data_IF_416789344358
#
_entry.id   IF_416789344358
#
_cell.length_a   1.000
_cell.length_b   1.000
_cell.length_c   1.000
_cell.angle_alpha   90.00
_cell.angle_beta   90.00
_cell.angle_gamma   90.00
#
_symmetry.space_group_name_H-M   'P 1'
#
loop_
_entity.id
_entity.type
_entity.pdbx_description
1 polymer ?
#
# COMPACT_ATOMS: atom_id res chain seq x y z
N UNK A 1 9.51 18.58 -8.00
CA UNK A 1 8.92 19.20 -6.71
C UNK A 1 7.83 17.40 -6.03
N UNK A 2 8.26 16.49 -5.49
CA UNK A 2 7.49 15.14 -5.41
C UNK A 2 7.77 14.50 -3.63
N UNK A 3 7.06 15.22 -2.88
CA UNK A 3 7.44 14.83 -1.62
C UNK A 3 5.99 14.87 -1.01
N UNK A 4 4.72 15.26 -1.79
CA UNK A 4 3.48 15.64 -1.35
C UNK A 4 2.51 14.07 -1.47
N UNK A 5 2.89 13.47 -2.22
CA UNK A 5 1.74 12.20 -3.13
C UNK A 5 1.76 10.93 -1.72
N UNK A 6 2.95 10.75 -1.11
CA UNK A 6 2.66 9.53 -0.30
C UNK A 6 2.49 9.65 1.06
N UNK A 7 3.04 11.16 1.30
CA UNK A 7 2.56 11.55 2.72
C UNK A 7 0.31 12.00 2.69
N UNK A 8 0.12 11.76 1.59
CA UNK A 8 -1.16 12.42 1.61
C UNK A 8 -1.99 10.95 1.44
N UNK A 9 -1.18 10.33 0.33
CA UNK A 9 -2.24 8.62 0.60
C UNK A 9 -2.03 7.98 1.58
N UNK A 10 -0.73 8.05 2.71
CA UNK A 10 -0.64 7.43 3.77
C UNK A 10 -1.53 7.96 4.60
N UNK A 11 -1.92 9.63 5.06
CA UNK A 11 -2.50 9.87 5.44
C UNK A 11 -4.02 9.40 5.63
N UNK A 12 -4.65 9.72 3.93
CA UNK A 12 -5.83 9.64 3.69
C UNK A 12 -6.47 7.58 4.00
N UNK A 13 -5.13 6.70 3.81
CA UNK A 13 -5.31 5.78 4.11
C UNK A 13 -5.24 5.59 5.53
N UNK A 14 -4.45 6.47 6.41
CA UNK A 14 -4.68 6.22 8.05
C UNK A 14 -5.82 6.42 8.89
N UNK A 15 -6.35 7.43 7.76
CA UNK A 15 -7.80 8.00 7.98
C UNK A 15 -8.97 7.01 8.08
N UNK A 16 -8.60 6.21 6.75
CA UNK A 16 -9.50 5.03 6.18
C UNK A 16 -9.38 4.14 7.19
N UNK A 17 -8.60 3.88 8.01
CA UNK A 17 -8.46 2.35 8.91
C UNK A 17 -9.10 2.80 9.76
N UNK A 18 -9.45 3.56 10.45
CA UNK A 18 -10.18 4.41 11.51
C UNK A 18 -11.25 4.69 11.26
N UNK A 19 -12.38 4.48 9.56
CA UNK A 19 -13.46 4.25 9.51
C UNK A 19 -14.20 3.18 9.61
N UNK A 20 -15.40 2.84 9.98
CA UNK A 20 -16.14 2.22 9.34
C UNK A 20 -16.20 1.18 7.72
N UNK A 21 -16.80 -0.05 8.36
CA UNK A 21 -16.58 -0.78 6.16
C UNK A 21 -17.51 0.25 5.18
N UNK A 22 -18.28 0.65 6.24
CA UNK A 22 -19.55 1.23 5.15
C UNK A 22 -18.91 2.66 4.61
N UNK A 23 -18.02 3.44 5.11
CA UNK A 23 -17.28 4.64 4.81
C UNK A 23 -16.27 4.31 3.81
N UNK A 24 -15.81 2.49 4.21
CA UNK A 24 -14.43 2.75 3.09
C UNK A 24 -14.87 3.01 1.50
N UNK A 25 -16.07 2.49 1.19
CA UNK A 25 -16.06 2.66 -0.25
C UNK A 25 -16.70 3.65 -0.71
N UNK A 26 -16.82 5.44 0.00
CA UNK A 26 -16.74 6.42 -0.09
C UNK A 26 -14.77 6.53 -0.64
N UNK A 27 -14.05 6.45 0.18
CA UNK A 27 -13.03 6.09 0.45
C UNK A 27 -12.06 5.76 -1.25
N UNK A 28 -12.61 4.67 -1.31
CA UNK A 28 -12.03 3.57 -2.46
C UNK A 28 -12.64 4.76 -3.68
N UNK A 29 -13.69 5.27 -3.81
CA UNK A 29 -14.38 5.98 -5.17
C UNK A 29 -13.60 7.06 -5.12
N UNK A 30 -12.99 8.19 -4.05
CA UNK A 30 -12.50 9.31 -4.23
C UNK A 30 -10.66 8.59 -4.76
N UNK A 31 -10.37 7.50 -4.18
CA UNK A 31 -9.19 7.16 -4.80
C UNK A 31 -9.11 6.59 -6.11
N UNK A 32 -10.45 6.26 -6.53
CA UNK A 32 -10.62 5.78 -7.75
C UNK A 32 -10.56 7.10 -8.79
N UNK A 33 -11.29 8.45 -8.49
CA UNK A 33 -11.10 9.11 -8.89
C UNK A 33 -9.91 9.85 -9.16
N UNK A 34 -8.90 9.60 -8.17
CA UNK A 34 -7.53 10.24 -7.98
C UNK A 34 -6.51 9.17 -8.53
N UNK A 35 -6.62 8.13 -8.98
CA UNK A 35 -5.79 7.00 -9.47
C UNK A 35 -4.66 7.35 -10.34
N UNK A 36 -4.91 8.32 -11.20
CA UNK A 36 -3.69 8.98 -11.81
C UNK A 36 -2.64 9.83 -11.11
N UNK A 37 -3.22 10.67 -10.35
CA UNK A 37 -2.20 11.11 -9.54
C UNK A 37 -1.94 10.52 -7.97
N UNK A 38 -2.28 9.55 -7.41
CA UNK A 38 -1.79 8.60 -6.41
C UNK A 38 -0.56 7.91 -7.11
N UNK A 39 -0.45 7.13 -8.41
CA UNK A 39 0.99 6.70 -9.21
C UNK A 39 1.19 7.40 -9.84
N UNK A 40 0.91 8.77 -9.74
CA UNK A 40 2.06 9.41 -10.66
C UNK A 40 3.56 9.60 -10.35
N UNK A 41 4.34 10.33 -11.20
CA UNK A 41 5.54 10.11 -10.77
C UNK A 41 6.46 8.92 -10.32
N UNK A 42 7.02 9.29 -9.22
CA UNK A 42 7.85 8.35 -8.82
C UNK A 42 7.60 7.64 -7.69
N UNK A 43 5.72 6.75 -8.00
CA UNK A 43 5.59 6.52 -6.55
C UNK A 43 5.84 4.97 -6.45
N UNK A 44 5.90 3.93 -7.47
CA UNK A 44 6.49 2.92 -7.12
C UNK A 44 8.16 2.95 -6.74
N UNK A 45 9.06 4.10 -6.78
CA UNK A 45 10.22 4.09 -6.07
C UNK A 45 9.95 4.72 -4.75
N UNK A 46 9.02 5.35 -4.31
CA UNK A 46 8.27 5.80 -2.51
C UNK A 46 7.76 4.77 -2.29
N UNK A 47 7.02 4.08 -2.65
CA UNK A 47 6.48 2.71 -1.84
C UNK A 47 7.81 1.92 -1.62
N UNK A 48 8.28 1.34 -2.51
CA UNK A 48 9.79 0.33 -2.49
C UNK A 48 10.72 1.29 -1.18
N UNK A 49 10.67 2.46 -1.11
CA UNK A 49 11.50 2.53 0.15
C UNK A 49 10.77 2.74 1.71
N UNK A 50 9.31 3.14 1.41
CA UNK A 50 8.39 2.79 2.25
C UNK A 50 8.72 1.56 3.29
N UNK A 51 8.23 0.75 2.03
CA UNK A 51 8.05 -0.99 2.24
C UNK A 51 9.90 -1.40 2.93
N UNK A 52 10.86 -0.77 2.42
CA UNK A 52 11.92 -1.46 2.53
C UNK A 52 12.72 -0.41 3.76
N UNK A 53 12.09 0.34 4.72
CA UNK A 53 12.62 0.77 5.65
C UNK A 53 13.34 0.24 6.87
N UNK A 54 13.63 0.85 8.08
CA UNK A 54 13.75 -0.04 9.41
C UNK A 54 12.93 0.68 10.10
N UNK A 55 12.38 1.48 9.93
CA UNK A 55 11.14 1.81 10.86
C UNK A 55 9.88 1.29 10.80
N UNK A 56 9.55 0.60 12.05
CA UNK A 56 8.83 -0.02 12.09
C UNK A 56 7.31 0.43 11.99
N UNK A 57 6.91 1.76 12.00
CA UNK A 57 5.75 2.81 11.65
C UNK A 57 5.79 2.64 10.13
N UNK A 58 6.92 3.32 9.71
CA UNK A 58 7.10 3.73 8.17
C UNK A 58 6.89 2.16 7.16
N UNK A 59 7.40 0.96 7.34
CA UNK A 59 7.22 -0.12 6.92
C UNK A 59 5.82 -0.74 6.71
N UNK A 60 5.18 -0.44 7.62
CA UNK A 60 3.64 -1.22 8.41
C UNK A 60 2.95 -0.35 7.56
N UNK A 61 2.94 1.22 7.49
CA UNK A 61 1.88 2.24 7.02
C UNK A 61 2.33 1.62 5.17
N UNK A 62 3.55 1.43 4.88
CA UNK A 62 3.65 0.97 3.45
C UNK A 62 3.16 -0.36 2.91
N UNK A 63 3.32 -1.10 3.80
CA UNK A 63 2.65 -2.91 3.45
C UNK A 63 0.77 -2.35 3.60
N UNK A 64 0.11 -1.61 4.52
CA UNK A 64 -1.22 -1.51 4.24
C UNK A 64 -1.58 -0.62 3.22
N UNK A 65 -0.47 0.12 2.91
CA UNK A 65 -0.77 0.66 1.72
C UNK A 65 -0.85 0.24 0.03
N UNK A 66 -0.08 -0.37 0.19
CA UNK A 66 0.26 -1.73 -1.04
C UNK A 66 -0.90 -2.54 -0.89
N UNK A 67 -1.48 -2.92 0.19
CA UNK A 67 -2.67 -3.99 0.63
C UNK A 67 -3.96 -3.23 -0.47
N UNK A 68 -3.94 -1.91 0.45
CA UNK A 68 -5.11 -1.71 -0.25
C UNK A 68 -5.56 -1.31 -1.54
N UNK A 69 -4.09 -0.61 -2.10
CA UNK A 69 -4.21 -0.38 -3.56
C UNK A 69 -4.47 -1.52 -4.47
N UNK A 70 -3.84 -2.85 -3.92
CA UNK A 70 -4.08 -4.16 -4.58
C UNK A 70 -5.62 -4.52 -4.84
N UNK A 71 -5.72 -4.31 -3.58
CA UNK A 71 -7.64 -5.01 -3.34
C UNK A 71 -8.53 -4.03 -3.94
N UNK A 72 -8.26 -2.93 -3.96
CA UNK A 72 -9.78 -1.35 -4.42
C UNK A 72 -8.93 -1.09 -5.46
N UNK A 73 -7.66 -0.51 -6.29
CA UNK A 73 -7.26 0.02 -6.86
C UNK A 73 -8.01 -0.44 -8.74
N UNK A 74 -7.70 0.17 -9.84
CA UNK A 74 -7.28 -0.26 -10.78
C UNK A 74 -6.67 -1.54 -11.34
N UNK A 75 -6.62 -2.13 -12.18
CA UNK A 75 -5.70 -2.89 -13.14
C UNK A 75 -4.21 -1.34 -13.02
N UNK A 76 -4.45 -0.45 -14.00
CA UNK A 76 -2.95 0.04 -13.79
C UNK A 76 -3.04 0.40 -12.30
N UNK A 77 -3.43 0.60 -11.21
CA UNK A 77 -2.79 0.93 -9.83
C UNK A 77 -1.89 -0.51 -9.21
N UNK A 78 -2.67 -1.47 -9.64
CA UNK A 78 -2.31 -2.83 -9.55
C UNK A 78 -0.72 -2.96 -9.72
N UNK A 79 -0.68 -3.13 -11.37
CA UNK A 79 0.32 -3.23 -11.75
C UNK A 79 1.54 -1.90 -11.37
N UNK A 80 1.03 -1.04 -11.51
CA UNK A 80 2.19 0.21 -10.80
C UNK A 80 2.42 0.01 -9.09
N UNK A 81 1.95 -1.18 -8.10
CA UNK A 81 2.37 -0.83 -7.34
C UNK A 81 2.88 -2.25 -7.16
N UNK A 82 2.57 -3.24 -7.83
CA UNK A 82 3.70 -4.33 -8.03
C UNK A 82 4.90 -3.80 -8.34
N UNK A 83 5.04 -2.99 -9.17
CA UNK A 83 6.27 -2.51 -9.63
C UNK A 83 7.18 -1.63 -8.42
N UNK A 84 6.35 -1.19 -7.40
CA UNK A 84 7.03 -0.95 -6.35
C UNK A 84 7.30 -1.84 -5.66
N UNK A 85 6.55 -2.65 -5.28
CA UNK A 85 6.70 -3.88 -3.97
C UNK A 85 8.31 -4.50 -3.88
N UNK A 86 8.91 -4.43 -2.80
CA UNK A 86 9.88 -5.00 -2.53
C UNK A 86 9.55 -6.42 -1.99
N UNK A 87 9.34 -7.65 -3.15
CA UNK A 87 8.74 -8.43 -2.99
C UNK A 87 9.80 -9.37 -1.87
N UNK A 88 10.92 -9.63 -1.80
CA UNK A 88 11.98 -10.33 -0.74
C UNK A 88 11.72 -9.63 0.53
N UNK A 89 11.65 -8.11 0.86
CA UNK A 89 11.49 -7.77 1.83
C UNK A 89 10.09 -8.06 2.71
N UNK A 90 8.99 -8.44 1.88
CA UNK A 90 7.67 -8.40 2.01
C UNK A 90 7.59 -10.21 2.85
N UNK A 91 8.50 -10.94 2.07
CA UNK A 91 8.41 -12.05 2.12
C UNK A 91 9.36 -12.07 3.76
N UNK A 92 10.22 -11.57 4.04
CA UNK A 92 10.69 -11.58 5.44
C UNK A 92 9.85 -11.01 6.54
N UNK A 93 9.05 -10.35 6.32
CA UNK A 93 7.89 -9.52 6.94
C UNK A 93 6.78 -10.34 7.53
N UNK A 94 7.24 -11.71 6.41
CA UNK A 94 5.94 -12.85 6.60
C UNK A 94 6.17 -13.31 8.41
N UNK A 95 7.54 -13.51 8.77
CA UNK A 95 8.06 -14.26 10.01
C UNK A 95 8.32 -12.80 11.18
N UNK A 96 7.70 -12.12 10.72
CA UNK A 96 8.24 -10.69 11.99
C UNK A 96 7.20 -11.17 13.10
N UNK A 97 7.50 -10.87 14.29
CA UNK A 97 7.08 -10.94 15.66
C UNK A 97 5.62 -10.48 15.71
N UNK A 98 5.48 -8.96 15.21
CA UNK A 98 4.10 -8.63 15.42
C UNK A 98 3.04 -9.50 14.37
N UNK A 99 2.42 -9.78 14.94
CA UNK A 99 1.20 -10.29 14.42
C UNK A 99 0.48 -9.81 13.17
N UNK A 100 0.15 -8.41 13.51
CA UNK A 100 -0.40 -8.07 12.50
C UNK A 100 -0.05 -7.17 11.24
N UNK A 101 1.37 -7.15 11.38
CA UNK A 101 2.55 -6.61 10.50
C UNK A 101 2.95 -8.39 9.50
N UNK A 102 2.96 -9.37 10.29
CA UNK A 102 2.93 -10.43 9.53
C UNK A 102 2.02 -10.80 8.82
N UNK A 103 0.79 -10.47 9.12
CA UNK A 103 -0.67 -10.68 8.68
C UNK A 103 -0.99 -10.26 7.45
N UNK A 104 -0.63 -8.55 7.65
CA UNK A 104 -0.53 -7.98 6.50
C UNK A 104 0.58 -8.14 5.29
N UNK A 105 1.74 -8.73 5.67
CA UNK A 105 2.60 -9.01 4.86
C UNK A 105 2.20 -10.58 4.08
N UNK A 106 1.70 -11.26 4.84
CA UNK A 106 1.22 -12.98 4.15
C UNK A 106 -0.05 -12.14 3.23
N UNK A 107 -0.91 -11.47 3.59
CA UNK A 107 -2.03 -10.80 2.57
C UNK A 107 -1.92 -10.41 1.53
N UNK A 108 -0.62 -9.40 1.44
CA UNK A 108 -0.12 -8.95 0.65
C UNK A 108 0.79 -9.67 -0.50
N UNK A 109 1.68 -10.90 -0.12
CA UNK A 109 2.07 -11.44 -0.93
C UNK A 109 0.80 -11.86 -1.43
N UNK A 110 0.02 -12.98 -0.83
CA UNK A 110 -0.53 -13.54 -1.76
C UNK A 110 -1.37 -13.05 -2.71
N UNK A 111 -1.91 -11.57 -2.41
CA UNK A 111 -2.41 -10.66 -3.04
C UNK A 111 -1.73 -10.82 -4.99
N UNK A 112 -0.74 -10.40 -4.65
CA UNK A 112 0.85 -9.82 -5.74
C UNK A 112 0.79 -11.48 -6.30
N UNK A 113 0.44 -12.60 -6.01
CA UNK A 113 0.34 -13.93 -6.49
C UNK A 113 -0.35 -14.37 -7.06
N UNK A 114 -1.95 -13.88 -6.81
CA UNK A 114 -2.94 -13.98 -7.01
C UNK A 114 -3.33 -13.15 -8.56
N UNK A 115 -2.71 -11.61 -8.63
CA UNK A 115 -2.97 -10.73 -9.85
C UNK A 115 -1.54 -11.05 -10.91
N UNK A 116 -0.77 -12.00 -10.85
CA UNK A 116 0.45 -11.92 -11.27
C UNK A 116 0.16 -13.29 -12.92
#
# INVERSE_FOLDING_TARGET
>A
MGKGCCAIAISFLHKAMLLPDEFRGAMIEILKRNHSDIISGNFATVLNKCISDTDTYTYDHGLILALNLLRFGSEDVQQKVKEGVPIERVRNLMTNLDDKIQLTAELLNQRIIAIS
#
